data_IF_480186859156
#
_entry.id   IF_480186859156
#
_cell.length_a   1.000
_cell.length_b   1.000
_cell.length_c   1.000
_cell.angle_alpha   90.00
_cell.angle_beta   90.00
_cell.angle_gamma   90.00
#
_symmetry.space_group_name_H-M   'P 1'
#
loop_
_entity.id
_entity.type
_entity.pdbx_description
1 polymer ?
#
# COMPACT_ATOMS: atom_id res chain seq x y z
N UNK A 1 2.49 -25.64 13.50
CA UNK A 1 1.10 -24.62 13.36
C UNK A 1 1.65 -22.88 12.99
N UNK A 2 2.99 -22.36 13.82
CA UNK A 2 3.23 -21.46 13.87
C UNK A 2 4.46 -21.36 12.68
N UNK A 3 4.85 -22.81 12.31
CA UNK A 3 5.78 -22.80 10.73
C UNK A 3 4.84 -22.92 9.43
N UNK A 4 3.64 -22.72 9.54
CA UNK A 4 3.04 -22.75 8.48
C UNK A 4 2.54 -21.04 8.68
N UNK A 5 2.15 -20.26 9.31
CA UNK A 5 1.88 -18.93 9.56
C UNK A 5 2.99 -18.02 9.38
N UNK A 6 4.36 -18.28 9.40
CA UNK A 6 5.52 -17.36 9.22
C UNK A 6 5.68 -17.86 7.85
N UNK A 7 5.60 -18.98 7.33
CA UNK A 7 5.35 -19.34 5.74
C UNK A 7 4.09 -18.39 4.95
N UNK A 8 3.26 -18.23 5.64
CA UNK A 8 2.57 -17.31 4.62
C UNK A 8 2.99 -16.04 4.98
N UNK A 9 3.29 -15.36 5.69
CA UNK A 9 4.05 -13.97 5.65
C UNK A 9 4.88 -13.58 4.87
N UNK A 10 6.02 -14.84 4.74
CA UNK A 10 7.39 -14.84 3.77
C UNK A 10 7.21 -15.03 2.93
N UNK A 11 6.56 -15.69 2.03
CA UNK A 11 6.03 -16.10 0.41
C UNK A 11 5.92 -14.63 -0.27
N UNK A 12 4.38 -14.71 0.21
CA UNK A 12 3.92 -13.24 -0.11
C UNK A 12 3.06 -12.51 1.19
N UNK A 13 3.21 -11.49 1.55
CA UNK A 13 3.03 -10.68 2.82
C UNK A 13 1.22 -10.53 2.51
N UNK A 14 0.92 -11.52 3.04
CA UNK A 14 -1.04 -11.42 2.77
C UNK A 14 -1.87 -11.36 4.03
N UNK A 15 -1.40 -10.35 4.18
CA UNK A 15 -1.98 -10.01 5.44
C UNK A 15 -3.86 -9.95 5.49
N UNK A 16 -4.41 -10.19 4.60
CA UNK A 16 -5.75 -10.80 3.97
C UNK A 16 -5.89 -12.00 4.55
N UNK A 17 -5.15 -12.56 3.91
CA UNK A 17 -4.93 -14.03 4.34
C UNK A 17 -4.70 -14.62 5.75
N UNK A 18 -3.71 -13.73 6.07
CA UNK A 18 -3.57 -13.85 7.54
C UNK A 18 -4.91 -13.80 8.59
N UNK A 19 -5.76 -12.96 8.52
CA UNK A 19 -7.02 -11.97 9.09
C UNK A 19 -8.35 -13.52 8.89
N UNK A 20 -8.02 -13.39 7.92
CA UNK A 20 -9.45 -14.56 7.00
C UNK A 20 -9.03 -16.09 7.89
N UNK A 21 -7.40 -16.63 8.07
CA UNK A 21 -6.84 -17.27 8.96
C UNK A 21 -7.65 -17.18 10.52
N UNK A 22 -7.75 -16.38 10.93
CA UNK A 22 -7.35 -16.12 12.56
C UNK A 22 -8.77 -16.08 12.75
N UNK A 23 -9.59 -15.39 11.69
CA UNK A 23 -11.24 -15.61 11.70
C UNK A 23 -12.14 -16.76 12.07
N UNK A 24 -11.35 -18.22 11.48
CA UNK A 24 -12.00 -19.24 11.31
C UNK A 24 -12.27 -20.18 12.80
N UNK A 25 -11.24 -19.85 13.60
CA UNK A 25 -10.85 -20.59 15.31
C UNK A 25 -10.46 -19.99 15.92
N UNK A 26 -10.65 -20.08 17.68
CA UNK A 26 -9.97 -19.22 18.67
C UNK A 26 -8.37 -19.99 18.74
N UNK A 27 -7.73 -21.16 18.12
CA UNK A 27 -6.81 -21.51 18.47
C UNK A 27 -5.70 -21.05 17.21
N UNK A 28 -6.01 -20.87 15.84
CA UNK A 28 -5.89 -19.82 15.10
C UNK A 28 -5.93 -18.49 15.00
N UNK A 29 -6.70 -17.97 15.63
CA UNK A 29 -6.96 -16.47 16.33
C UNK A 29 -5.49 -16.05 17.29
N UNK A 30 -5.29 -17.15 17.88
CA UNK A 30 -4.42 -16.52 18.81
C UNK A 30 -2.89 -17.05 18.00
N UNK A 31 -2.58 -17.95 16.62
CA UNK A 31 -1.62 -18.21 15.88
C UNK A 31 -1.32 -16.68 15.25
N UNK A 32 -2.54 -16.50 14.56
CA UNK A 32 -2.50 -14.66 13.76
C UNK A 32 -2.14 -14.04 14.46
N UNK A 33 -2.00 -13.76 15.68
CA UNK A 33 -1.64 -12.41 16.67
C UNK A 33 -0.38 -12.95 17.12
N UNK A 34 0.50 -13.97 16.60
CA UNK A 34 1.31 -13.83 17.38
C UNK A 34 2.58 -12.93 17.17
N UNK A 35 3.40 -12.29 18.02
CA UNK A 35 3.72 -10.90 18.00
C UNK A 35 5.34 -11.21 16.44
N UNK A 36 5.91 -12.34 16.64
CA UNK A 36 6.72 -12.62 15.19
C UNK A 36 6.40 -12.43 14.25
N UNK A 37 4.73 -13.01 14.34
CA UNK A 37 4.80 -12.35 12.65
C UNK A 37 3.82 -10.92 12.20
N UNK A 38 4.08 -10.65 13.22
CA UNK A 38 3.62 -8.87 13.18
C UNK A 38 4.93 -8.29 13.07
N UNK A 39 5.84 -8.48 14.07
CA UNK A 39 7.17 -8.47 13.50
C UNK A 39 7.88 -8.27 11.89
N UNK A 40 7.87 -9.55 11.63
CA UNK A 40 8.54 -9.54 10.13
C UNK A 40 7.25 -9.24 9.46
N UNK A 41 5.98 -8.61 9.12
CA UNK A 41 5.21 -7.93 8.88
C UNK A 41 5.77 -6.70 8.78
N UNK A 42 6.06 -5.78 9.62
CA UNK A 42 6.79 -4.94 10.13
C UNK A 42 8.31 -4.64 9.28
N UNK A 43 8.88 -5.56 9.50
CA UNK A 43 10.05 -5.28 8.53
C UNK A 43 9.82 -5.88 7.32
N UNK A 44 9.02 -6.53 6.42
CA UNK A 44 8.88 -6.01 5.09
C UNK A 44 8.42 -4.76 4.78
N UNK A 45 7.35 -4.09 5.78
CA UNK A 45 6.98 -3.07 4.92
C UNK A 45 7.97 -1.71 4.89
N UNK A 46 8.47 -1.95 6.22
CA UNK A 46 9.63 -0.54 6.85
C UNK A 46 10.77 -0.91 6.03
N UNK A 47 11.23 -2.15 6.35
CA UNK A 47 12.51 -2.62 5.92
C UNK A 47 13.52 -2.04 7.31
N UNK A 48 15.26 -1.56 6.61
CA UNK A 48 16.01 -0.55 7.93
C UNK A 48 15.25 0.18 8.89
N UNK A 49 13.89 1.18 8.20
CA UNK A 49 13.25 2.26 9.13
C UNK A 49 11.78 1.15 10.24
N UNK A 50 12.23 -0.40 10.75
CA UNK A 50 11.08 -0.78 11.24
C UNK A 50 11.80 -0.54 13.04
N UNK A 51 12.73 -0.15 13.28
CA UNK A 51 13.32 -0.33 14.30
C UNK A 51 13.20 -1.56 14.96
N UNK A 52 13.97 -1.54 16.45
CA UNK A 52 14.34 -3.09 16.71
C UNK A 52 13.57 -3.47 17.78
N UNK A 53 12.25 -2.44 17.99
CA UNK A 53 10.95 -2.41 19.46
C UNK A 53 9.95 -1.51 17.91
N UNK A 54 9.09 -2.23 18.94
CA UNK A 54 7.70 -1.59 18.50
C UNK A 54 7.28 -0.27 18.93
N UNK A 55 8.54 0.53 20.05
CA UNK A 55 8.41 1.87 20.47
C UNK A 55 7.05 2.65 21.35
N UNK A 56 6.26 3.46 20.60
CA UNK A 56 5.17 3.96 20.82
C UNK A 56 4.04 2.94 20.68
N UNK A 57 3.96 2.21 19.90
CA UNK A 57 2.78 1.51 19.38
C UNK A 57 2.36 0.24 20.43
N UNK A 58 3.30 -0.44 21.52
CA UNK A 58 2.81 -0.95 22.62
C UNK A 58 2.63 -2.47 21.83
N UNK A 59 2.46 -2.78 20.64
CA UNK A 59 3.22 -3.86 20.06
C UNK A 59 2.98 -3.84 18.93
N UNK A 60 4.00 -4.90 17.85
CA UNK A 60 4.18 -5.14 16.66
C UNK A 60 2.98 -5.02 15.61
N UNK A 61 1.83 -5.13 16.21
CA UNK A 61 0.44 -5.31 15.38
C UNK A 61 0.10 -4.01 15.29
N UNK A 62 -0.19 -3.01 16.60
CA UNK A 62 -0.97 -2.09 16.80
C UNK A 62 0.15 -1.41 15.70
N UNK A 63 1.54 -1.46 15.78
CA UNK A 63 2.43 -0.66 15.06
C UNK A 63 2.07 -0.68 13.28
N UNK A 64 2.20 -2.02 12.95
CA UNK A 64 1.91 -2.28 11.88
C UNK A 64 0.25 -1.18 10.87
N UNK A 65 -0.64 -1.41 11.80
CA UNK A 65 -2.00 -0.84 11.59
C UNK A 65 -1.76 0.83 11.49
N UNK A 66 -1.45 1.09 12.61
CA UNK A 66 -1.26 2.88 13.24
C UNK A 66 -0.05 3.76 12.41
N UNK A 67 1.19 3.43 12.44
CA UNK A 67 2.25 3.87 11.60
C UNK A 67 2.11 4.09 9.94
N UNK A 68 2.11 4.96 9.37
CA UNK A 68 2.11 5.73 8.15
C UNK A 68 2.58 4.90 7.44
N UNK A 69 2.26 3.77 6.59
CA UNK A 69 2.78 3.40 4.56
C UNK A 69 2.02 3.43 3.68
N UNK A 70 2.65 3.32 2.69
CA UNK A 70 1.85 2.99 1.30
C UNK A 70 0.99 1.69 1.08
N UNK A 71 -0.37 2.16 0.99
CA UNK A 71 -0.91 0.49 0.56
C UNK A 71 -0.21 0.32 -1.04
N UNK A 72 -0.37 -1.15 -1.28
CA UNK A 72 -0.70 -1.21 -2.24
C UNK A 72 -2.09 -2.30 -2.68
N UNK A 73 -2.71 -1.64 -1.54
CA UNK A 73 -3.73 -2.91 -1.84
C UNK A 73 -5.55 -1.64 -2.08
N UNK A 74 -5.44 -1.74 -3.15
CA UNK A 74 -6.11 -0.38 -3.62
C UNK A 74 -6.25 0.31 -5.38
N UNK A 75 -6.85 1.25 -5.79
CA UNK A 75 -7.10 0.97 -7.24
C UNK A 75 -6.33 2.82 -6.83
N UNK A 76 -5.28 3.35 -7.27
CA UNK A 76 -4.44 4.54 -6.97
C UNK A 76 -4.90 5.71 -8.52
N UNK A 77 -5.62 6.72 -8.08
CA UNK A 77 -5.64 7.35 -9.41
C UNK A 77 -4.68 8.56 -9.16
N UNK A 78 -3.66 9.51 -10.17
CA UNK A 78 -3.19 10.52 -10.39
C UNK A 78 -3.88 11.26 -11.86
N UNK A 79 -4.01 12.54 -11.34
CA UNK A 79 -4.48 13.32 -12.37
C UNK A 79 -3.19 13.66 -12.70
N UNK A 80 -3.19 13.84 -14.30
CA UNK A 80 -2.31 14.31 -14.82
C UNK A 80 -2.65 16.09 -15.81
N UNK A 81 -2.19 17.05 -15.53
CA UNK A 81 -2.97 18.05 -16.59
C UNK A 81 -1.62 18.84 -17.33
N UNK A 82 -1.94 18.59 -18.55
CA UNK A 82 -0.75 19.79 -19.37
C UNK A 82 -1.71 20.42 -20.43
N UNK A 83 -0.90 21.70 -21.10
CA UNK A 83 -1.06 22.27 -21.76
C UNK A 83 -1.13 21.76 -23.35
N UNK A 84 -2.18 22.00 -24.30
CA UNK A 84 -1.38 21.54 -25.78
C UNK A 84 -1.97 22.46 -26.74
N UNK A 85 -1.02 22.90 -27.62
CA UNK A 85 -1.21 23.73 -28.51
C UNK A 85 -1.81 23.25 -29.36
N UNK A 86 -3.39 24.11 -29.70
CA UNK A 86 -4.29 23.75 -30.52
C UNK A 86 -4.19 23.99 -32.26
N UNK A 87 -4.11 23.90 -33.48
CA UNK A 87 -4.40 24.08 -34.58
C UNK A 87 -3.97 25.31 -34.93
N UNK A 88 -3.06 26.01 -35.70
CA UNK A 88 -3.01 27.66 -35.78
C UNK A 88 -3.66 27.24 -37.54
N UNK A 89 -4.26 28.33 -37.19
CA UNK A 89 -4.89 28.93 -38.69
C UNK A 89 -4.22 29.41 -39.53
N UNK A 90 -4.13 28.83 -40.70
CA UNK A 90 -3.21 29.72 -41.98
C UNK A 90 -2.86 30.93 -42.22
N UNK A 91 -3.94 31.89 -42.03
CA UNK A 91 -4.23 32.96 -42.23
C UNK A 91 -4.17 33.89 -41.15
N UNK A 92 -4.53 33.27 -39.81
CA UNK A 92 -4.17 34.51 -38.67
C UNK A 92 -3.42 34.20 -37.55
N UNK A 93 -2.03 34.70 -37.80
CA UNK A 93 -1.29 34.92 -36.56
C UNK A 93 -1.14 35.06 -35.29
N UNK A 94 -2.18 35.53 -35.19
CA UNK A 94 -2.91 35.93 -33.43
C UNK A 94 -3.63 34.99 -32.72
N UNK A 95 -4.26 34.13 -34.01
CA UNK A 95 -4.85 32.73 -33.02
C UNK A 95 -4.41 31.58 -32.57
N UNK A 96 -4.00 32.18 -31.51
CA UNK A 96 -3.09 30.81 -30.99
C UNK A 96 -3.68 29.91 -29.92
N UNK A 97 -4.93 29.18 -29.94
CA UNK A 97 -5.53 28.54 -29.09
C UNK A 97 -4.75 27.05 -28.60
N UNK A 98 -5.19 27.51 -26.91
CA UNK A 98 -4.35 26.26 -26.22
C UNK A 98 -5.54 25.28 -25.43
N UNK A 99 -5.39 23.76 -25.32
CA UNK A 99 -6.27 23.21 -24.37
C UNK A 99 -5.27 22.66 -23.15
N UNK A 100 -6.27 23.01 -22.40
CA UNK A 100 -6.08 22.24 -21.09
C UNK A 100 -6.42 21.06 -21.16
N UNK A 101 -5.33 19.59 -21.09
CA UNK A 101 -5.36 18.36 -21.03
C UNK A 101 -5.68 17.62 -20.09
N UNK A 102 -6.73 17.33 -19.22
CA UNK A 102 -6.79 16.71 -18.10
C UNK A 102 -6.64 14.83 -18.53
N UNK A 103 -6.35 14.27 -17.83
CA UNK A 103 -6.66 12.74 -18.00
C UNK A 103 -6.17 12.23 -16.36
N UNK A 104 -6.77 10.75 -16.17
CA UNK A 104 -6.20 10.26 -15.48
C UNK A 104 -5.43 8.94 -15.50
N UNK A 105 -4.42 8.84 -14.76
CA UNK A 105 -3.84 7.52 -14.58
C UNK A 105 -4.48 6.50 -13.58
N UNK A 106 -4.86 5.49 -13.65
CA UNK A 106 -5.33 4.41 -12.78
C UNK A 106 -4.37 3.33 -12.54
N UNK A 107 -3.33 3.07 -11.21
CA UNK A 107 -2.88 2.17 -11.32
C UNK A 107 -3.40 0.94 -10.39
N UNK A 108 -3.62 0.13 -10.54
CA UNK A 108 -4.39 -1.42 -9.60
C UNK A 108 -3.32 -2.24 -9.63
#
# INVERSE_FOLDING_TARGET
MLYITRWIVSSDLDLRSLEMFGATCRGFYLCARDPEVWHLACLRVWGINCGATPGIYNSWRCMFIERPRVHFNGCYISKTTYIRNGENSFQDQFYRPWHLVTYYRYLR
#
